data_IF_578215889925
#
_entry.id   IF_578215889925
#
_cell.length_a   1.000
_cell.length_b   1.000
_cell.length_c   1.000
_cell.angle_alpha   90.00
_cell.angle_beta   90.00
_cell.angle_gamma   90.00
#
_symmetry.space_group_name_H-M   'P 1'
#
loop_
_entity.id
_entity.type
_entity.pdbx_description
1 polymer ?
#
# COMPACT_ATOMS: atom_id res chain seq x y z
N UNK A 1 10.44 11.51 -22.49
CA UNK A 1 9.22 12.05 -20.98
C UNK A 1 10.24 10.63 -20.03
N UNK A 2 10.61 10.89 -19.24
CA UNK A 2 10.89 10.08 -18.03
C UNK A 2 9.32 9.90 -17.81
N UNK A 3 8.75 8.37 -18.17
CA UNK A 3 7.80 8.18 -17.47
C UNK A 3 8.01 7.29 -15.88
N UNK A 4 6.79 8.64 -14.89
CA UNK A 4 7.20 7.54 -13.46
C UNK A 4 5.92 6.79 -13.31
N UNK A 5 6.76 6.08 -12.92
CA UNK A 5 5.84 4.38 -12.20
C UNK A 5 5.97 4.26 -10.87
N UNK A 6 4.68 4.35 -10.64
CA UNK A 6 4.27 4.10 -8.78
C UNK A 6 3.96 2.99 -8.64
N UNK A 7 3.75 2.06 -7.47
CA UNK A 7 3.64 0.83 -7.29
C UNK A 7 2.57 1.05 -6.01
N UNK A 8 1.55 0.10 -5.46
CA UNK A 8 0.92 0.71 -4.77
C UNK A 8 0.85 -0.88 -3.88
N UNK A 9 0.65 -1.47 -2.48
CA UNK A 9 0.83 -2.67 -2.20
C UNK A 9 -0.46 -2.42 -0.92
N UNK A 10 -1.37 -3.28 -1.02
CA UNK A 10 -2.44 -3.69 -0.01
C UNK A 10 -1.93 -4.95 0.60
N UNK A 11 -1.18 -4.96 1.50
CA UNK A 11 -0.73 -6.19 2.19
C UNK A 11 -1.21 -6.93 3.03
N UNK A 12 -1.25 -8.19 3.26
CA UNK A 12 -1.68 -8.84 3.98
C UNK A 12 -0.42 -9.06 5.16
N UNK A 13 -1.10 -9.14 6.53
CA UNK A 13 -0.20 -9.87 7.32
C UNK A 13 0.35 -11.21 7.51
N UNK A 14 -0.03 -12.31 6.34
CA UNK A 14 0.58 -13.49 6.60
C UNK A 14 0.33 -13.71 5.13
N UNK A 15 1.43 -14.83 4.35
CA UNK A 15 1.55 -14.89 2.88
C UNK A 15 0.64 -15.96 3.10
N UNK A 16 -0.53 -16.83 3.57
CA UNK A 16 -1.86 -17.35 3.78
C UNK A 16 -2.34 -16.54 3.19
N UNK A 17 -2.61 -15.45 3.29
CA UNK A 17 -3.67 -14.06 2.41
C UNK A 17 -3.30 -13.32 1.80
N UNK A 18 -4.26 -13.15 0.40
CA UNK A 18 -4.28 -12.75 -0.55
C UNK A 18 -3.17 -10.95 -0.60
N UNK A 19 -2.49 -10.44 -1.32
CA UNK A 19 -2.09 -9.28 -1.34
C UNK A 19 -2.51 -8.65 -2.18
N UNK A 20 -2.95 -7.49 -2.65
CA UNK A 20 -2.87 -6.59 -3.42
C UNK A 20 -1.83 -5.86 -4.19
N UNK A 21 -1.61 -5.94 -5.14
CA UNK A 21 -0.78 -5.19 -6.23
C UNK A 21 -1.12 -4.16 -6.97
N UNK A 22 -1.06 -2.96 -7.26
CA UNK A 22 -1.05 -2.14 -7.97
C UNK A 22 0.06 -1.37 -9.33
N UNK A 23 0.07 -1.55 -10.40
CA UNK A 23 1.15 -1.03 -10.66
C UNK A 23 1.05 -0.11 -11.80
N UNK A 24 1.29 1.78 -11.59
CA UNK A 24 0.83 2.91 -11.61
C UNK A 24 1.40 3.04 -13.25
N UNK A 25 1.39 3.40 -14.45
CA UNK A 25 2.40 3.80 -15.03
C UNK A 25 1.37 4.52 -16.42
N UNK A 26 1.83 6.30 -16.31
CA UNK A 26 1.27 6.93 -17.54
C UNK A 26 -0.68 7.14 -17.22
N UNK A 27 -1.05 7.07 -16.02
CA UNK A 27 -2.46 7.03 -15.65
C UNK A 27 -2.94 5.42 -16.06
N UNK A 28 -2.50 4.69 -16.20
CA UNK A 28 -2.87 3.31 -16.55
C UNK A 28 -2.51 2.36 -15.17
N UNK A 29 -3.51 1.44 -14.98
CA UNK A 29 -3.16 1.14 -13.85
C UNK A 29 -3.31 -0.84 -14.45
N UNK A 30 -2.21 -1.20 -13.71
CA UNK A 30 -2.55 -3.01 -13.89
C UNK A 30 -2.36 -3.61 -11.99
N UNK A 31 -3.17 -4.74 -12.14
CA UNK A 31 -3.18 -5.03 -11.17
C UNK A 31 -2.90 -6.43 -11.14
N UNK A 32 -2.51 -6.98 -9.33
CA UNK A 32 -1.97 -8.51 -9.60
C UNK A 32 -2.55 -8.86 -7.94
N UNK A 33 -2.84 -9.65 -7.82
CA UNK A 33 -3.02 -10.74 -6.57
C UNK A 33 -1.79 -11.66 -6.08
N UNK A 34 -1.06 -11.13 -5.14
CA UNK A 34 0.06 -12.24 -4.69
C UNK A 34 -0.22 -12.32 -3.14
N UNK A 35 1.04 -13.47 -2.55
CA UNK A 35 0.80 -13.85 -1.87
C UNK A 35 2.26 -13.45 -0.68
N UNK A 36 2.95 -13.95 -1.04
CA UNK A 36 4.70 -13.86 -0.83
C UNK A 36 5.08 -12.52 -1.08
N UNK A 37 6.58 -12.90 -0.10
CA UNK A 37 7.11 -10.85 -0.12
C UNK A 37 8.05 -11.63 -1.42
N UNK A 38 8.26 -12.72 -1.82
CA UNK A 38 9.21 -12.44 -3.04
C UNK A 38 8.80 -12.05 -4.49
N UNK A 39 7.40 -12.85 -4.23
CA UNK A 39 6.32 -11.98 -5.13
C UNK A 39 6.01 -10.55 -5.31
N UNK A 40 6.31 -9.95 -4.27
CA UNK A 40 5.81 -8.56 -4.54
C UNK A 40 7.22 -8.16 -4.28
N UNK A 41 8.70 -8.55 -4.01
CA UNK A 41 9.16 -7.92 -4.19
C UNK A 41 10.03 -8.17 -5.75
N UNK A 42 9.74 -9.07 -6.67
CA UNK A 42 10.46 -9.32 -7.73
C UNK A 42 9.27 -8.13 -8.90
N UNK A 43 8.10 -8.50 -8.35
CA UNK A 43 7.35 -7.12 -8.91
C UNK A 43 8.33 -5.98 -8.97
N UNK A 44 8.65 -5.61 -7.59
CA UNK A 44 9.20 -4.00 -7.31
C UNK A 44 10.05 -3.65 -8.27
N UNK A 45 11.04 -4.85 -8.23
CA UNK A 45 12.50 -4.83 -9.05
C UNK A 45 12.47 -4.91 -10.52
N UNK A 46 11.17 -5.64 -10.76
CA UNK A 46 10.86 -5.68 -12.30
C UNK A 46 10.38 -4.21 -12.58
N UNK A 47 9.48 -3.70 -11.99
CA UNK A 47 9.16 -1.90 -12.57
C UNK A 47 10.25 -1.37 -12.06
N UNK A 48 11.09 -1.09 -11.36
CA UNK A 48 11.75 -0.23 -10.86
C UNK A 48 10.91 1.28 -10.38
N UNK A 49 9.95 1.40 -9.60
CA UNK A 49 9.49 2.69 -9.04
C UNK A 49 9.93 3.38 -8.30
N UNK A 50 9.35 5.01 -9.31
CA UNK A 50 9.57 5.60 -8.48
C UNK A 50 9.59 5.56 -6.72
N UNK A 51 8.53 5.50 -6.57
CA UNK A 51 7.50 5.32 -5.26
C UNK A 51 6.67 4.32 -5.46
N UNK A 52 6.84 3.59 -3.79
CA UNK A 52 5.84 2.20 -3.32
C UNK A 52 5.05 3.10 -2.03
N UNK A 53 3.98 2.71 -2.10
CA UNK A 53 2.81 3.01 -0.98
C UNK A 53 2.50 1.60 -0.30
N UNK A 54 2.76 1.33 0.79
CA UNK A 54 2.37 -0.18 1.03
C UNK A 54 1.24 0.45 2.57
N UNK A 55 0.34 -0.38 2.44
CA UNK A 55 -0.45 -0.70 3.36
C UNK A 55 -0.49 -1.38 4.60
N UNK A 56 0.75 -0.89 5.39
CA UNK A 56 1.07 -1.74 6.63
C UNK A 56 1.68 -0.66 7.56
N UNK A 57 1.57 -0.48 8.60
CA UNK A 57 2.01 0.32 9.14
C UNK A 57 3.92 -0.25 9.42
N UNK A 58 5.00 0.65 9.09
CA UNK A 58 6.04 0.97 8.70
C UNK A 58 7.44 1.27 9.84
N UNK A 59 6.38 1.76 11.03
CA UNK A 59 7.33 1.26 12.31
C UNK A 59 6.13 0.59 13.25
N UNK A 60 6.62 0.42 14.22
CA UNK A 60 6.31 -0.40 15.50
C UNK A 60 7.02 -0.41 16.93
N UNK A 61 6.21 0.11 17.64
CA UNK A 61 6.41 0.07 19.07
C UNK A 61 5.52 -0.56 20.12
N UNK A 62 5.40 -1.15 21.32
CA UNK A 62 4.89 -1.61 22.12
C UNK A 62 3.10 -0.76 22.85
N UNK A 63 3.07 0.27 22.40
CA UNK A 63 1.70 0.73 22.72
C UNK A 63 0.72 0.91 21.60
N UNK A 64 -0.52 1.00 21.50
CA UNK A 64 -1.69 0.47 21.04
C UNK A 64 -1.71 1.69 19.62
N UNK A 65 -1.26 2.77 19.56
CA UNK A 65 -0.73 3.53 18.67
C UNK A 65 -0.08 4.33 19.02
N UNK A 66 0.49 4.81 17.41
CA UNK A 66 1.43 6.08 17.11
C UNK A 66 1.02 7.51 17.06
N UNK A 67 2.04 8.55 17.38
CA UNK A 67 1.09 9.73 17.25
C UNK A 67 0.23 9.80 16.25
N UNK A 68 1.12 9.21 14.85
CA UNK A 68 0.42 9.64 13.58
C UNK A 68 -1.20 8.74 14.01
N UNK A 69 -1.11 7.04 14.39
CA UNK A 69 -2.56 6.69 14.62
C UNK A 69 -3.83 7.65 15.28
N UNK A 70 -3.08 8.50 16.17
CA UNK A 70 -3.91 9.16 17.48
C UNK A 70 -4.58 10.52 16.25
N UNK A 71 -3.21 11.31 15.51
CA UNK A 71 -4.38 11.95 14.62
C UNK A 71 -4.81 11.40 13.60
N UNK A 72 -5.06 10.39 13.13
CA UNK A 72 -5.90 9.78 12.38
C UNK A 72 -7.24 9.55 12.77
N UNK A 73 -7.12 8.98 13.65
CA UNK A 73 -8.32 8.54 14.82
C UNK A 73 -9.33 10.07 15.39
N UNK A 74 -8.43 10.96 15.61
CA UNK A 74 -8.84 12.40 15.90
C UNK A 74 -9.97 12.90 15.07
N UNK A 75 -9.47 12.58 13.59
CA UNK A 75 -10.14 12.95 12.51
C UNK A 75 -11.40 11.85 12.00
N UNK A 76 -11.79 11.05 13.14
CA UNK A 76 -13.16 9.80 12.90
C UNK A 76 -12.41 8.73 12.25
N UNK A 77 -11.38 8.30 11.55
CA UNK A 77 -11.23 7.08 11.08
C UNK A 77 -10.74 6.02 12.16
N UNK A 78 -11.25 5.00 11.56
CA UNK A 78 -10.93 3.58 13.30
C UNK A 78 -9.44 3.13 12.59
N UNK A 79 -8.66 3.11 13.05
CA UNK A 79 -6.97 2.17 13.16
C UNK A 79 -7.47 0.91 14.55
N UNK A 80 -6.93 0.02 13.89
CA UNK A 80 -6.66 -0.89 14.76
C UNK A 80 -5.30 -0.93 15.77
N UNK A 81 -5.12 -1.07 17.10
CA UNK A 81 -4.24 -0.78 17.21
C UNK A 81 -3.10 -2.15 17.39
N UNK A 82 -1.68 -1.36 17.16
CA UNK A 82 -0.72 -2.05 16.75
C UNK A 82 -0.58 -3.35 17.70
N UNK A 83 -0.94 -3.63 19.13
CA UNK A 83 -0.85 -4.81 19.83
C UNK A 83 -2.14 -5.46 19.66
N UNK A 84 -2.95 -5.16 18.55
CA UNK A 84 -3.34 -6.45 18.32
C UNK A 84 -2.45 -7.49 17.22
N UNK A 85 -3.12 -8.49 17.41
CA UNK A 85 -1.88 -9.86 17.00
C UNK A 85 -1.61 -9.59 15.12
N UNK A 86 -2.70 -9.30 14.82
CA UNK A 86 -3.22 -9.65 13.38
C UNK A 86 -2.23 -8.34 12.65
N UNK A 87 -1.93 -7.00 13.43
CA UNK A 87 -1.58 -5.37 13.01
C UNK A 87 -0.20 -5.96 13.39
N UNK A 88 -0.01 -6.32 14.34
CA UNK A 88 1.91 -6.76 14.71
C UNK A 88 2.39 -7.64 13.59
N UNK A 89 1.92 -8.19 13.19
CA UNK A 89 2.50 -9.36 11.86
C UNK A 89 2.02 -8.58 10.83
N UNK A 90 1.35 -7.86 10.91
CA UNK A 90 1.53 -6.83 9.29
C UNK A 90 2.35 -5.70 9.29
N UNK A 91 3.04 -5.34 10.46
CA UNK A 91 3.89 -4.32 10.94
C UNK A 91 5.32 -4.88 10.59
N UNK A 92 5.73 -5.94 10.97
CA UNK A 92 6.73 -6.85 11.29
C UNK A 92 6.79 -7.04 9.23
N UNK A 93 6.01 -7.83 8.62
CA UNK A 93 5.86 -8.01 7.01
C UNK A 93 6.06 -6.56 6.51
N UNK A 94 5.60 -5.66 6.52
CA UNK A 94 5.64 -4.43 6.08
C UNK A 94 6.85 -3.56 6.37
N UNK A 95 7.32 -3.96 7.28
CA UNK A 95 8.80 -2.85 7.85
C UNK A 95 10.05 -4.08 7.06
N UNK A 96 9.60 -5.16 7.17
CA UNK A 96 10.95 -6.22 6.61
C UNK A 96 10.45 -5.92 4.87
N UNK A 97 9.62 -5.81 3.88
CA UNK A 97 9.35 -5.58 2.64
C UNK A 97 9.72 -3.81 2.33
N UNK A 98 9.84 -3.14 3.04
CA UNK A 98 9.87 -1.72 3.08
C UNK A 98 11.94 -1.25 3.21
N UNK A 99 11.77 -2.40 4.11
CA UNK A 99 13.71 -2.29 4.14
C UNK A 99 14.46 -2.88 3.12
N UNK A 100 13.94 -3.61 2.18
CA UNK A 100 14.14 -4.48 1.21
C UNK A 100 13.80 -3.12 -0.03
N UNK A 101 12.92 -2.39 -0.09
CA UNK A 101 12.25 -1.75 -1.25
C UNK A 101 13.26 -0.49 -1.32
N UNK A 102 13.64 -0.22 -0.24
CA UNK A 102 14.26 1.31 0.08
C UNK A 102 15.85 1.00 -0.52
N UNK A 103 16.01 0.23 -0.59
CA UNK A 103 17.48 0.55 -1.26
C UNK A 103 17.29 0.49 -3.21
N UNK A 104 16.12 0.80 -3.22
CA UNK A 104 16.22 1.27 -5.05
C UNK A 104 14.65 1.87 -5.15
N UNK A 105 14.01 2.21 -4.25
CA UNK A 105 12.60 2.89 -4.55
C UNK A 105 12.18 3.62 -3.25
N UNK A 106 11.79 4.89 -3.24
CA UNK A 106 11.28 5.53 -1.95
C UNK A 106 9.40 4.58 -1.57
N UNK A 107 9.85 4.71 -0.24
CA UNK A 107 8.60 4.02 0.54
C UNK A 107 7.52 4.73 1.45
N UNK A 108 6.45 4.73 0.84
CA UNK A 108 5.43 5.54 2.40
C UNK A 108 4.66 4.41 2.77
N UNK A 109 4.28 4.71 3.92
CA UNK A 109 3.35 4.49 4.75
C UNK A 109 1.51 4.76 4.20
N UNK A 110 0.86 3.95 3.97
CA UNK A 110 -0.59 4.54 3.60
C UNK A 110 -1.69 3.95 4.57
N UNK A 111 -2.35 4.83 4.39
CA UNK A 111 -3.97 3.75 5.29
C UNK A 111 -4.92 4.41 3.75
N UNK A 112 -5.53 2.94 2.69
CA UNK A 112 -6.31 3.43 2.04
C UNK A 112 -7.75 3.91 2.30
N UNK A 113 -8.06 3.88 3.32
CA UNK A 113 -9.45 4.20 3.59
C UNK A 113 -9.47 5.67 4.00
N UNK A 114 -8.47 5.99 4.45
CA UNK A 114 -8.17 7.32 4.97
C UNK A 114 -7.69 8.21 3.58
N UNK A 115 -6.63 8.07 3.11
CA UNK A 115 -6.27 8.39 1.61
C UNK A 115 -7.26 8.55 0.95
N UNK A 116 -8.24 7.68 0.70
CA UNK A 116 -9.50 7.22 -0.14
C UNK A 116 -10.30 8.75 -0.39
N UNK A 117 -10.76 9.39 1.08
CA UNK A 117 -11.51 10.35 1.48
C UNK A 117 -10.52 11.53 1.30
N UNK A 118 -9.66 11.42 2.14
CA UNK A 118 -8.61 13.08 2.10
C UNK A 118 -8.12 13.79 0.91
N UNK A 119 -8.01 12.96 0.13
CA UNK A 119 -7.18 13.00 -0.78
C UNK A 119 -8.24 12.73 -2.11
N UNK A 120 -9.74 12.83 -2.48
CA UNK A 120 -10.70 12.67 -3.18
C UNK A 120 -10.48 11.63 -4.07
N UNK A 121 -9.86 10.80 -3.85
CA UNK A 121 -9.35 9.74 -4.75
C UNK A 121 -10.71 9.02 -5.91
N UNK A 122 -11.88 9.39 -5.30
CA UNK A 122 -13.27 9.33 -6.66
C UNK A 122 -12.70 9.80 -7.54
N UNK A 123 -12.33 11.33 -7.39
CA UNK A 123 -12.42 12.28 -8.72
C UNK A 123 -11.05 12.08 -9.69
N UNK A 124 -9.82 11.46 -8.79
CA UNK A 124 -8.70 10.96 -9.78
C UNK A 124 -8.69 9.41 -10.56
N UNK A 125 -9.52 8.42 -9.83
CA UNK A 125 -9.84 6.97 -10.49
C UNK A 125 -10.57 7.46 -11.83
N UNK A 126 -11.40 8.68 -11.79
CA UNK A 126 -12.09 8.31 -13.15
C UNK A 126 -10.95 8.79 -14.43
N UNK A 127 -10.34 9.28 -14.51
CA UNK A 127 -9.35 9.61 -15.05
C UNK A 127 -8.04 8.43 -14.95
N UNK A 128 -7.95 7.68 -14.90
CA UNK A 128 -6.96 6.48 -14.66
C UNK A 128 -7.54 5.47 -15.59
N UNK A 129 -6.62 5.23 -16.67
CA UNK A 129 -7.12 3.96 -17.47
C UNK A 129 -6.79 2.84 -16.89
N UNK A 130 -7.89 1.50 -16.58
CA UNK A 130 -7.75 -0.20 -15.95
C UNK A 130 -8.47 -0.90 -17.34
N UNK A 131 -7.14 -1.04 -18.34
CA UNK A 131 -7.37 -2.45 -19.33
C UNK A 131 -7.92 -3.47 -18.47
N UNK A 132 -7.82 -3.86 -17.55
CA UNK A 132 -8.56 -4.53 -16.69
C UNK A 132 -8.82 -3.93 -14.92
N UNK A 133 -9.92 -4.16 -14.90
CA UNK A 133 -10.85 -3.72 -13.53
C UNK A 133 -10.26 -4.60 -12.55
N UNK A 134 -9.71 -3.98 -11.17
CA UNK A 134 -9.71 -4.89 -10.20
C UNK A 134 -10.50 -6.06 -9.35
N UNK A 135 -9.80 -6.81 -9.34
CA UNK A 135 -10.55 -8.52 -9.61
C UNK A 135 -11.29 -8.74 -7.75
N UNK A 136 -10.56 -7.54 -6.99
CA UNK A 136 -11.00 -7.87 -5.43
C UNK A 136 -10.30 -6.71 -4.61
N UNK A 137 -11.32 -6.61 -3.57
CA UNK A 137 -10.60 -5.24 -2.88
C UNK A 137 -9.70 -5.18 -2.25
N UNK A 138 -8.90 -6.09 -2.32
CA UNK A 138 -6.84 -6.06 -1.87
C UNK A 138 -6.67 -5.62 -3.28
N UNK A 139 -6.73 -5.50 -4.71
CA UNK A 139 -6.63 -4.73 -5.46
C UNK A 139 -6.81 -3.30 -6.00
N UNK A 140 -8.05 -3.30 -5.44
CA UNK A 140 -8.69 -1.68 -5.51
C UNK A 140 -8.14 -0.75 -3.99
N UNK A 141 -7.90 -1.43 -3.14
CA UNK A 141 -7.12 -0.96 -1.89
C UNK A 141 -5.46 -0.49 -2.41
N UNK A 142 -4.87 -1.36 -3.09
CA UNK A 142 -3.78 -1.44 -3.96
C UNK A 142 -3.67 0.07 -5.02
N UNK A 143 -4.91 0.64 -5.49
CA UNK A 143 -4.89 1.51 -6.27
C UNK A 143 -4.50 2.60 -5.80
N UNK A 144 -5.59 2.43 -4.41
CA UNK A 144 -5.28 3.88 -3.43
C UNK A 144 -4.06 4.06 -3.18
N UNK A 145 -3.88 2.82 -2.71
CA UNK A 145 -1.67 2.93 -2.34
C UNK A 145 -1.14 3.61 -3.36
N UNK A 146 -1.37 3.07 -4.59
CA UNK A 146 -0.29 3.96 -5.80
C UNK A 146 -0.53 5.53 -6.27
N UNK A 147 -1.71 5.78 -5.72
CA UNK A 147 -2.29 6.81 -6.37
C UNK A 147 -1.71 7.94 -4.93
N UNK A 148 -1.08 7.24 -3.74
CA UNK A 148 -0.87 8.09 -2.41
C UNK A 148 0.69 8.30 -2.82
N UNK A 149 1.47 7.86 -3.31
CA UNK A 149 2.64 7.59 -3.83
C UNK A 149 3.34 8.14 -4.58
#
# INVERSE_FOLDING_TARGET
MIHVILVGIDLAGSEKRRSGVCILRNRRAEFRSVHTDNEILDIVKDVMPKCVGIDAPLSYHDKPFRDGDIEIRKRGYRILPLTFKGMRRLAERGMRLAKHITHFSEVIEVYPHASFRVLNISDIISEIGMPSAPKNKDEFDALICALTA
#
